data_IF_412152557879
#
_entry.id   IF_412152557879
#
_cell.length_a   1.000
_cell.length_b   1.000
_cell.length_c   1.000
_cell.angle_alpha   90.00
_cell.angle_beta   90.00
_cell.angle_gamma   90.00
#
_symmetry.space_group_name_H-M   'P 1'
#
loop_
_entity.id
_entity.type
_entity.pdbx_description
1 polymer ?
#
# COMPACT_ATOMS: atom_id res chain seq x y z
N UNK A 1 -6.54 6.28 8.84
CA UNK A 1 -6.21 5.45 9.81
C UNK A 1 -7.39 4.33 10.15
N UNK A 2 -7.15 2.78 10.14
CA UNK A 2 -8.34 2.27 10.69
C UNK A 2 -8.25 1.74 11.21
N UNK A 3 -9.72 1.05 12.43
CA UNK A 3 -9.58 0.06 13.62
C UNK A 3 -9.75 -1.13 13.39
N UNK A 4 -9.34 -2.09 13.65
CA UNK A 4 -9.46 -3.96 13.42
C UNK A 4 -10.25 -3.94 14.37
N UNK A 5 -11.92 -4.53 13.59
CA UNK A 5 -13.08 -5.10 13.74
C UNK A 5 -13.18 -6.40 14.02
N UNK A 6 -12.40 -7.09 13.05
CA UNK A 6 -12.37 -8.64 13.47
C UNK A 6 -10.85 -9.46 13.27
N UNK A 7 -10.35 -10.27 14.03
CA UNK A 7 -9.17 -11.19 13.49
C UNK A 7 -10.04 -12.31 13.14
N UNK A 8 -10.17 -12.92 11.59
CA UNK A 8 -11.00 -14.07 11.42
C UNK A 8 -9.61 -15.53 11.04
N UNK A 9 -10.14 -16.63 11.64
CA UNK A 9 -9.36 -18.07 11.03
C UNK A 9 -10.25 -18.78 10.92
N UNK A 10 -9.88 -19.71 9.90
CA UNK A 10 -10.32 -21.54 9.79
C UNK A 10 -9.52 -21.96 9.69
N UNK A 11 -10.01 -23.25 10.66
CA UNK A 11 -9.01 -24.54 11.07
C UNK A 11 -8.84 -25.04 9.46
N UNK A 12 -9.74 -25.41 8.52
CA UNK A 12 -9.75 -26.00 7.18
C UNK A 12 -10.05 -25.41 6.04
N UNK A 13 -9.79 -25.67 5.13
CA UNK A 13 -9.77 -24.97 3.60
C UNK A 13 -11.00 -25.29 3.65
N UNK A 14 -11.96 -24.30 2.74
CA UNK A 14 -12.94 -24.18 2.12
C UNK A 14 -14.20 -24.26 3.24
N UNK A 15 -14.06 -23.43 4.85
CA UNK A 15 -14.94 -23.30 5.77
C UNK A 15 -14.74 -21.69 6.01
N UNK A 16 -16.15 -21.62 6.78
CA UNK A 16 -15.94 -20.14 7.34
C UNK A 16 -15.30 -19.60 8.06
N UNK A 17 -14.12 -18.39 8.38
CA UNK A 17 -13.83 -18.02 8.90
C UNK A 17 -14.92 -17.62 10.52
N UNK A 18 -14.17 -17.54 11.75
CA UNK A 18 -14.52 -17.57 12.87
C UNK A 18 -13.72 -16.20 13.45
N UNK A 19 -14.16 -15.27 13.63
CA UNK A 19 -13.72 -14.03 14.69
C UNK A 19 -13.48 -14.77 15.83
N UNK A 20 -11.83 -14.30 15.85
CA UNK A 20 -11.16 -15.06 17.31
C UNK A 20 -10.33 -13.92 18.00
N UNK A 21 -10.74 -12.76 17.59
CA UNK A 21 -10.04 -11.82 18.63
C UNK A 21 -8.99 -11.20 18.74
N UNK A 22 -7.92 -12.17 18.19
CA UNK A 22 -6.72 -12.04 18.31
C UNK A 22 -5.51 -13.59 17.15
N UNK A 23 -4.90 -13.14 16.76
CA UNK A 23 -4.01 -13.87 16.13
C UNK A 23 -2.37 -13.50 15.98
N UNK A 24 -1.76 -14.32 15.94
CA UNK A 24 -0.59 -14.03 15.56
C UNK A 24 0.19 -14.47 14.13
N UNK A 25 0.66 -13.30 13.29
CA UNK A 25 1.06 -13.14 12.15
C UNK A 25 2.47 -13.80 11.76
N UNK A 26 2.45 -14.40 10.73
CA UNK A 26 3.86 -15.23 10.80
C UNK A 26 4.52 -14.62 9.25
N UNK A 27 5.99 -14.01 9.72
CA UNK A 27 6.73 -13.28 8.21
C UNK A 27 6.48 -14.54 7.51
N UNK A 28 6.29 -14.20 5.75
CA UNK A 28 6.21 -14.66 4.96
C UNK A 28 5.33 -16.00 4.94
N UNK A 29 4.40 -15.57 5.78
CA UNK A 29 3.45 -16.89 6.08
C UNK A 29 1.99 -16.89 5.97
N UNK A 30 1.47 -15.90 7.21
CA UNK A 30 0.63 -15.57 7.08
C UNK A 30 -0.17 -15.80 8.66
N UNK A 31 -0.74 -15.93 8.99
CA UNK A 31 -2.01 -16.12 10.63
C UNK A 31 -1.68 -17.58 10.92
N UNK A 32 -1.13 -17.75 12.33
CA UNK A 32 -1.07 -19.08 12.82
C UNK A 32 -2.21 -19.58 13.11
N UNK A 33 -2.03 -20.52 12.57
CA UNK A 33 -3.62 -21.30 12.34
C UNK A 33 -4.69 -21.29 11.99
N UNK A 34 -4.16 -20.72 10.79
CA UNK A 34 -5.34 -20.87 9.73
C UNK A 34 -4.71 -21.36 8.59
N UNK A 35 -5.58 -22.18 8.13
CA UNK A 35 -5.90 -23.20 6.81
C UNK A 35 -5.40 -22.29 5.74
N UNK A 36 -5.32 -20.93 5.37
CA UNK A 36 -4.88 -20.79 4.51
C UNK A 36 -3.22 -20.30 4.11
N UNK A 37 -2.69 -19.81 5.48
CA UNK A 37 -1.58 -19.67 5.77
C UNK A 37 -0.59 -19.99 4.75
N UNK A 38 0.50 -19.76 4.01
CA UNK A 38 1.44 -20.83 3.76
C UNK A 38 2.21 -19.61 2.82
N UNK A 39 3.27 -20.15 2.07
CA UNK A 39 4.24 -18.96 1.27
C UNK A 39 4.01 -18.82 0.25
N UNK A 40 3.12 -18.13 -0.29
CA UNK A 40 2.09 -17.55 -1.36
C UNK A 40 2.21 -16.04 -0.99
N UNK A 41 1.20 -15.26 -2.28
CA UNK A 41 1.33 -13.72 -2.35
C UNK A 41 -0.04 -13.50 -1.60
N UNK A 42 -0.95 -14.57 -1.15
CA UNK A 42 -2.03 -14.02 -0.78
C UNK A 42 -2.33 -14.76 0.81
N UNK A 43 -1.05 -14.93 1.59
CA UNK A 43 -1.28 -15.11 2.63
C UNK A 43 -1.91 -14.68 3.87
N UNK A 44 -3.10 -13.01 3.78
CA UNK A 44 -3.83 -12.04 4.45
C UNK A 44 -4.68 -12.10 3.44
N UNK A 45 -6.13 -12.25 4.03
CA UNK A 45 -7.22 -11.49 3.28
C UNK A 45 -8.25 -10.43 4.01
N UNK A 46 -8.10 -9.03 4.02
CA UNK A 46 -8.52 -8.21 4.34
C UNK A 46 -9.85 -7.13 3.81
N UNK A 47 -10.52 -7.16 4.36
CA UNK A 47 -11.83 -6.74 3.78
C UNK A 47 -12.92 -5.11 4.73
N UNK A 48 -13.37 -4.07 4.17
CA UNK A 48 -13.69 -3.18 5.19
C UNK A 48 -14.97 -3.22 5.15
N UNK A 49 -14.84 -2.77 6.77
CA UNK A 49 -16.62 -3.09 7.55
C UNK A 49 -17.65 -2.42 6.72
N UNK A 50 -17.54 -1.20 6.10
CA UNK A 50 -18.34 -0.38 5.43
C UNK A 50 -18.51 -1.08 4.30
N UNK A 51 -17.77 -2.28 3.30
CA UNK A 51 -18.38 -2.90 2.32
C UNK A 51 -19.03 -4.09 2.78
N UNK A 52 -18.87 -4.59 3.98
CA UNK A 52 -19.51 -5.92 4.45
C UNK A 52 -20.62 -5.06 5.00
N UNK A 53 -21.14 -4.02 5.73
CA UNK A 53 -22.07 -3.39 6.45
C UNK A 53 -23.10 -3.00 5.45
N UNK A 54 -22.60 -2.60 3.94
CA UNK A 54 -23.21 -1.93 2.64
C UNK A 54 -24.39 -3.25 2.20
N UNK A 55 -23.25 -4.59 2.32
CA UNK A 55 -24.00 -5.89 1.81
C UNK A 55 -24.82 -6.35 2.63
N UNK A 56 -24.52 -6.44 4.19
CA UNK A 56 -25.95 -6.29 5.02
C UNK A 56 -27.00 -5.79 5.08
N UNK A 57 -27.17 -4.28 4.62
CA UNK A 57 -27.94 -3.58 4.14
C UNK A 57 -28.73 -4.09 3.13
N UNK A 58 -28.40 -5.08 2.14
CA UNK A 58 -29.01 -5.45 1.23
C UNK A 58 -29.84 -6.54 1.88
N UNK A 59 -29.71 -7.16 2.68
CA UNK A 59 -30.42 -8.20 3.19
C UNK A 59 -29.46 -9.77 3.52
N UNK A 60 -28.29 -9.31 3.29
CA UNK A 60 -27.50 -10.86 3.72
C UNK A 60 -26.86 -10.90 5.47
N UNK A 61 -27.25 -11.67 5.58
CA UNK A 61 -27.14 -12.33 6.95
C UNK A 61 -25.49 -13.18 6.97
N UNK A 62 -24.83 -12.57 7.06
CA UNK A 62 -22.67 -12.70 7.06
C UNK A 62 -22.39 -12.35 8.43
N UNK A 63 -21.89 -13.06 9.09
CA UNK A 63 -20.82 -12.75 10.16
C UNK A 63 -19.56 -12.25 9.21
N UNK A 64 -18.60 -11.64 10.53
CA UNK A 64 -17.24 -11.37 10.40
C UNK A 64 -16.54 -12.94 9.50
N UNK A 65 -15.92 -12.93 8.57
CA UNK A 65 -15.07 -14.16 8.36
C UNK A 65 -15.83 -14.60 6.81
N UNK A 66 -17.27 -14.48 6.55
CA UNK A 66 -18.06 -14.70 6.14
C UNK A 66 -17.29 -15.28 4.50
N UNK A 67 -16.95 -14.17 4.13
CA UNK A 67 -16.31 -13.49 3.02
C UNK A 67 -14.62 -14.44 2.26
N UNK A 68 -14.21 -14.82 4.08
CA UNK A 68 -13.06 -15.70 3.87
C UNK A 68 -12.19 -14.81 4.37
N UNK A 69 -12.12 -13.75 4.55
CA UNK A 69 -11.44 -12.83 5.14
C UNK A 69 -10.45 -12.72 6.57
N UNK A 70 -9.54 -12.42 6.63
CA UNK A 70 -8.79 -12.43 8.12
C UNK A 70 -9.10 -11.65 8.77
N UNK A 71 -8.94 -10.19 7.80
CA UNK A 71 -9.19 -8.80 8.80
C UNK A 71 -10.36 -8.13 8.44
N UNK A 72 -11.07 -7.80 9.39
CA UNK A 72 -12.64 -6.78 9.21
C UNK A 72 -11.83 -5.61 9.49
N UNK A 73 -11.99 -4.82 8.82
CA UNK A 73 -10.73 -2.95 9.58
C UNK A 73 -11.92 -2.20 8.74
N UNK A 74 -12.55 -1.00 9.57
CA UNK A 74 -13.53 0.34 9.70
C UNK A 74 -12.39 1.35 9.20
N UNK A 75 -12.94 2.23 8.21
CA UNK A 75 -11.74 3.40 7.96
C UNK A 75 -10.93 3.61 6.65
N UNK A 76 -10.57 2.31 6.37
CA UNK A 76 -9.72 2.07 4.99
C UNK A 76 -10.90 1.34 3.98
N UNK A 77 -10.60 2.22 2.87
CA UNK A 77 -11.15 1.69 1.60
C UNK A 77 -10.18 1.25 0.74
N UNK A 78 -9.66 -0.55 0.99
CA UNK A 78 -8.65 -0.94 0.40
C UNK A 78 -8.49 -1.50 -1.19
N UNK A 79 -10.05 -1.27 -1.60
CA UNK A 79 -10.24 -1.64 -3.23
C UNK A 79 -9.15 -0.44 -3.78
N UNK A 80 -8.93 0.67 -3.22
CA UNK A 80 -9.05 1.70 -4.25
C UNK A 80 -6.83 1.92 -4.06
N UNK A 81 -6.57 1.45 -2.94
CA UNK A 81 -5.18 1.22 -2.81
C UNK A 81 -4.45 0.88 -3.83
N UNK A 82 -3.26 1.30 -4.08
CA UNK A 82 -2.41 0.27 -5.14
C UNK A 82 -1.68 -1.03 -4.59
N UNK A 83 -1.72 -2.00 -5.41
CA UNK A 83 -0.85 -3.22 -5.46
C UNK A 83 0.77 -2.64 -4.70
N UNK A 84 0.95 -3.24 -3.51
CA UNK A 84 2.58 -2.39 -3.04
C UNK A 84 2.37 -1.57 -2.19
N UNK A 85 1.17 -1.74 -1.63
CA UNK A 85 0.79 -0.38 -0.51
C UNK A 85 0.99 -1.03 0.93
N UNK A 86 1.69 -0.71 1.83
CA UNK A 86 1.59 -1.21 3.16
C UNK A 86 0.82 -0.72 3.99
N UNK A 87 0.70 -1.68 4.94
CA UNK A 87 -0.38 -1.56 6.41
C UNK A 87 0.45 -1.91 7.39
N UNK A 88 0.38 -1.22 8.34
CA UNK A 88 0.95 -1.22 9.58
C UNK A 88 -0.10 -1.36 10.96
N UNK A 89 0.16 -1.95 11.61
CA UNK A 89 -1.14 -2.61 12.41
C UNK A 89 -0.11 -3.05 13.74
N UNK A 90 0.43 -1.99 14.60
CA UNK A 90 1.38 -2.11 16.01
C UNK A 90 3.12 -2.87 15.28
N UNK A 91 3.80 -3.66 15.28
CA UNK A 91 4.61 -4.32 15.24
C UNK A 91 4.70 -5.19 13.78
N UNK A 92 3.18 -5.57 13.20
CA UNK A 92 2.67 -6.36 12.10
C UNK A 92 2.89 -5.44 11.01
N UNK A 93 3.67 -5.49 9.85
CA UNK A 93 3.46 -4.71 8.32
C UNK A 93 3.22 -5.73 7.37
N UNK A 94 2.05 -5.74 6.73
CA UNK A 94 1.30 -6.61 5.20
C UNK A 94 1.66 -5.15 4.21
N UNK A 95 1.96 -6.41 3.12
CA UNK A 95 1.79 -5.40 2.17
C UNK A 95 0.81 -6.37 1.05
N UNK A 96 -0.19 -4.92 0.27
CA UNK A 96 -1.02 -5.64 -0.59
C UNK A 96 -0.45 -5.91 -2.09
N UNK A 97 -0.67 -7.59 -2.23
CA UNK A 97 -0.16 -8.18 -3.16
C UNK A 97 -1.26 -8.67 -4.16
N UNK A 98 -2.58 -7.87 -4.16
CA UNK A 98 -3.69 -8.38 -5.04
C UNK A 98 -4.95 -7.55 -4.68
N UNK A 99 -6.19 -7.31 -5.59
CA UNK A 99 -7.25 -7.31 -5.31
C UNK A 99 -8.00 -7.84 -6.17
N UNK A 100 -9.25 -7.56 -5.16
CA UNK A 100 -10.25 -9.14 -6.00
C UNK A 100 -9.49 -10.50 -6.11
N UNK A 101 -10.74 -11.60 -6.25
CA UNK A 101 -10.16 -12.75 -6.51
C UNK A 101 -11.53 -13.28 -7.46
N UNK A 102 -10.83 -13.94 -8.62
CA UNK A 102 -11.90 -14.96 -9.03
C UNK A 102 -12.84 -15.70 -8.36
N UNK A 103 -14.00 -15.29 -7.93
CA UNK A 103 -15.44 -16.33 -7.05
C UNK A 103 -15.21 -17.91 -8.22
N UNK A 104 -15.19 -19.01 -7.53
CA UNK A 104 -16.00 -20.27 -8.12
C UNK A 104 -17.06 -20.09 -8.02
N UNK A 105 -17.98 -19.91 -8.76
CA UNK A 105 -19.50 -20.12 -8.57
C UNK A 105 -20.06 -21.15 -8.09
N UNK A 106 -21.06 -20.90 -6.59
CA UNK A 106 -21.15 -21.79 -5.54
C UNK A 106 -20.74 -21.61 -4.15
N UNK A 107 -20.25 -20.46 -4.04
CA UNK A 107 -20.10 -20.10 -2.14
C UNK A 107 -21.69 -19.81 -1.57
N UNK A 108 -21.87 -20.48 -0.61
CA UNK A 108 -23.25 -20.19 0.20
C UNK A 108 -23.92 -18.45 -0.22
N UNK A 109 -22.72 -17.67 -0.23
CA UNK A 109 -22.88 -16.24 -0.15
C UNK A 109 -23.30 -15.97 -1.80
N UNK A 110 -23.02 -15.93 -2.57
CA UNK A 110 -23.00 -16.37 -3.90
C UNK A 110 -24.51 -16.76 -4.21
N UNK A 111 -25.11 -17.83 -3.78
CA UNK A 111 -26.14 -18.53 -4.10
C UNK A 111 -27.48 -18.20 -3.67
N UNK A 112 -27.18 -17.25 -2.15
CA UNK A 112 -28.32 -16.77 -1.55
C UNK A 112 -28.47 -15.84 -1.95
N UNK A 113 -27.11 -14.93 -2.04
CA UNK A 113 -27.56 -13.58 -2.90
C UNK A 113 -27.56 -12.85 -4.28
N UNK A 114 -26.64 -13.96 -5.18
CA UNK A 114 -26.40 -13.48 -6.18
C UNK A 114 -25.35 -12.92 -6.96
N UNK A 115 -25.00 -12.56 -5.78
CA UNK A 115 -23.46 -11.50 -5.92
C UNK A 115 -22.25 -11.95 -4.90
N UNK A 116 -21.00 -11.66 -4.63
CA UNK A 116 -20.37 -11.13 -3.42
C UNK A 116 -19.06 -10.42 -3.49
N UNK A 117 -18.97 -9.56 -2.99
CA UNK A 117 -18.19 -8.56 -2.52
C UNK A 117 -16.74 -9.05 -2.86
N UNK A 118 -16.11 -10.21 -2.23
CA UNK A 118 -15.10 -10.61 -1.86
C UNK A 118 -13.90 -10.48 -3.80
N UNK A 119 -14.94 -10.72 -4.56
CA UNK A 119 -14.12 -10.17 -6.21
C UNK A 119 -13.50 -8.92 -6.28
N UNK A 120 -14.52 -8.21 -5.49
CA UNK A 120 -14.02 -6.72 -6.02
C UNK A 120 -13.96 -5.54 -5.08
N UNK A 121 -13.98 -5.97 -3.68
CA UNK A 121 -13.75 -5.08 -2.46
C UNK A 121 -12.61 -6.20 -1.71
N UNK A 122 -12.35 -7.16 -1.58
CA UNK A 122 -11.43 -8.07 -1.10
C UNK A 122 -10.17 -7.66 -1.09
N UNK A 123 -8.68 -7.74 -0.30
CA UNK A 123 -7.79 -7.39 -1.16
C UNK A 123 -6.81 -8.43 -0.15
N UNK A 124 -5.79 -8.95 -0.58
CA UNK A 124 -5.22 -10.03 -0.38
C UNK A 124 -3.52 -9.25 -0.20
N UNK A 125 -2.74 -10.01 0.78
CA UNK A 125 -1.40 -9.50 1.68
C UNK A 125 -0.57 -10.32 1.89
N UNK A 126 0.27 -10.12 1.99
CA UNK A 126 1.58 -11.04 2.36
C UNK A 126 2.28 -10.34 3.58
N UNK A 127 2.79 -10.93 4.52
CA UNK A 127 3.09 -10.41 5.53
C UNK A 127 4.73 -10.29 6.12
N UNK A 128 5.16 -8.80 5.76
CA UNK A 128 6.21 -8.90 5.84
C UNK A 128 7.26 -8.31 7.14
N UNK A 129 6.35 -8.48 7.99
CA UNK A 129 7.39 -8.20 9.82
C UNK A 129 5.96 -9.10 10.52
N UNK A 130 6.32 -9.85 11.02
CA UNK A 130 5.13 -10.65 11.99
C UNK A 130 5.23 -9.98 13.05
N UNK A 131 3.89 -10.33 13.97
CA UNK A 131 3.75 -10.06 15.58
C UNK A 131 2.34 -10.26 15.83
N UNK A 132 1.43 -9.76 16.72
CA UNK A 132 0.12 -10.29 16.61
C UNK A 132 -0.82 -8.67 16.85
N UNK A 133 -1.81 -8.91 16.23
CA UNK A 133 -2.77 -8.03 15.90
C UNK A 133 -4.36 -8.55 16.89
N UNK A 134 -4.43 -7.81 17.37
CA UNK A 134 -6.19 -8.12 18.13
C UNK A 134 -7.30 -7.33 16.97
N UNK A 135 -8.19 -7.49 18.02
CA UNK A 135 -9.38 -6.54 18.20
C UNK A 135 -9.56 -5.23 18.79
N UNK A 136 -9.77 -3.93 17.84
CA UNK A 136 -9.50 -2.75 18.45
C UNK A 136 -8.31 -2.10 17.82
N UNK A 137 -7.52 -2.59 17.66
CA UNK A 137 -5.52 -2.48 17.31
C UNK A 137 -6.31 -1.10 16.13
N UNK A 138 -5.14 -0.48 15.88
CA UNK A 138 -5.41 0.81 14.34
C UNK A 138 -4.19 0.18 13.64
N UNK A 139 -4.80 0.44 12.26
CA UNK A 139 -4.16 0.18 11.36
C UNK A 139 -4.04 1.51 10.43
N UNK A 140 -2.91 1.64 10.15
CA UNK A 140 -2.07 3.01 9.35
C UNK A 140 -1.86 2.45 7.97
N UNK A 141 -1.89 3.13 7.03
CA UNK A 141 -1.44 3.06 5.45
C UNK A 141 -0.02 3.35 5.38
N UNK A 142 1.14 2.52 5.07
CA UNK A 142 2.04 3.54 4.71
C UNK A 142 1.83 3.65 2.79
N UNK A 143 1.68 4.80 2.59
CA UNK A 143 1.49 5.03 1.07
C UNK A 143 3.06 4.92 1.02
N UNK A 144 2.94 3.93 -0.16
CA UNK A 144 4.04 2.94 -1.11
C UNK A 144 4.78 4.44 -1.83
N UNK A 145 5.89 4.82 -0.93
CA UNK A 145 6.43 6.22 -1.78
C UNK A 145 7.81 5.76 -2.90
N UNK A 146 7.03 6.33 -4.19
CA UNK A 146 7.89 6.46 -5.26
C UNK A 146 9.07 6.90 -5.14
N UNK A 147 10.23 6.26 -5.14
CA UNK A 147 11.09 6.81 -5.27
C UNK A 147 11.73 7.19 -7.05
N UNK A 148 11.15 8.52 -7.52
CA UNK A 148 11.91 9.35 -8.88
C UNK A 148 13.36 9.74 -8.95
N UNK A 149 13.83 8.51 -10.00
CA UNK A 149 15.09 8.47 -10.09
C UNK A 149 15.63 9.39 -10.91
N UNK A 150 15.12 9.92 -11.86
CA UNK A 150 15.64 10.74 -12.64
C UNK A 150 14.58 11.78 -12.99
N UNK A 151 14.28 13.29 -12.37
CA UNK A 151 13.52 14.49 -12.67
C UNK A 151 15.35 15.53 -12.51
N UNK A 152 14.17 16.54 -13.41
CA UNK A 152 14.88 17.63 -13.46
C UNK A 152 14.19 19.02 -13.25
N UNK A 153 13.67 19.06 -11.81
CA UNK A 153 13.24 20.23 -11.04
C UNK A 153 14.44 21.52 -10.92
N UNK A 154 15.22 21.42 -11.40
CA UNK A 154 16.49 22.44 -11.37
C UNK A 154 15.85 23.24 -12.79
N UNK A 155 15.17 22.58 -13.50
CA UNK A 155 14.70 23.24 -15.11
C UNK A 155 14.10 24.57 -14.80
N UNK A 156 14.23 25.55 -16.16
CA UNK A 156 13.57 26.93 -15.53
C UNK A 156 12.06 26.78 -16.22
N UNK A 157 11.69 25.56 -16.29
CA UNK A 157 10.28 25.26 -16.68
C UNK A 157 9.44 25.41 -15.30
N UNK A 158 9.89 25.16 -14.38
CA UNK A 158 9.63 25.08 -12.77
C UNK A 158 10.05 25.91 -12.35
N UNK A 159 10.64 27.28 -12.91
CA UNK A 159 10.50 28.74 -12.26
C UNK A 159 9.20 28.60 -11.46
N UNK A 160 8.12 29.10 -11.85
CA UNK A 160 6.59 29.60 -10.89
C UNK A 160 6.59 28.86 -10.21
N UNK A 161 6.37 27.42 -10.01
CA UNK A 161 5.93 26.72 -8.93
C UNK A 161 6.54 25.73 -8.20
N UNK A 162 7.86 25.11 -8.71
CA UNK A 162 8.70 24.27 -8.34
C UNK A 162 8.80 23.99 -6.32
N UNK A 163 8.38 25.38 -6.15
CA UNK A 163 8.57 25.32 -4.52
C UNK A 163 7.55 24.33 -3.83
N UNK A 164 5.93 24.95 -4.63
CA UNK A 164 4.65 24.60 -4.25
C UNK A 164 4.75 23.12 -4.32
N UNK A 165 5.21 22.75 -5.57
CA UNK A 165 5.10 21.07 -6.10
C UNK A 165 5.96 20.11 -5.35
N UNK A 166 7.08 21.02 -5.17
CA UNK A 166 8.04 20.18 -4.28
C UNK A 166 7.75 19.65 -2.82
N UNK A 167 7.09 20.65 -2.02
CA UNK A 167 5.96 20.66 -0.87
C UNK A 167 5.25 19.80 -0.73
N UNK A 168 4.50 19.22 -2.14
CA UNK A 168 3.27 18.18 -2.45
C UNK A 168 3.86 17.30 -2.30
N UNK A 169 5.03 16.82 -2.79
CA UNK A 169 5.59 16.00 -2.99
C UNK A 169 5.11 14.44 -2.12
N UNK A 170 5.68 14.37 -1.15
CA UNK A 170 5.55 13.16 0.02
C UNK A 170 3.98 13.29 0.48
N UNK A 171 3.15 14.34 -0.13
CA UNK A 171 1.50 13.73 0.35
C UNK A 171 0.89 13.59 -0.62
N UNK A 172 1.29 13.38 -2.30
CA UNK A 172 1.48 12.98 -3.59
C UNK A 172 1.75 11.31 -3.65
N UNK A 173 2.97 11.23 -2.60
CA UNK A 173 3.14 9.66 -2.23
C UNK A 173 5.10 9.47 -3.21
N UNK A 174 5.91 10.41 -3.91
CA UNK A 174 6.65 10.62 -4.05
C UNK A 174 7.73 10.67 -2.71
N UNK A 175 8.32 9.83 -1.91
CA UNK A 175 9.50 9.67 -1.36
C UNK A 175 10.53 10.33 -1.45
N UNK A 176 11.03 10.11 -2.23
CA UNK A 176 12.44 10.47 -3.03
C UNK A 176 12.39 10.62 -3.99
N UNK A 177 13.58 11.91 -4.46
CA UNK A 177 13.72 12.18 -5.76
C UNK A 177 15.21 12.28 -6.09
N UNK A 178 16.04 12.02 -6.85
CA UNK A 178 17.35 12.06 -7.69
C UNK A 178 16.84 13.39 -8.88
N UNK A 179 16.82 14.73 -8.57
CA UNK A 179 17.46 16.16 -9.44
C UNK A 179 18.66 16.06 -10.48
N UNK A 180 18.33 15.59 -11.59
CA UNK A 180 19.67 15.42 -12.53
C UNK A 180 19.23 16.57 -13.24
N UNK A 181 20.74 17.43 -12.62
CA UNK A 181 21.13 18.43 -13.36
C UNK A 181 20.84 19.10 -14.73
N UNK A 182 19.73 19.69 -15.28
CA UNK A 182 19.74 20.17 -16.54
C UNK A 182 20.73 20.78 -17.14
N UNK A 183 21.69 21.50 -17.07
CA UNK A 183 22.67 21.95 -17.46
C UNK A 183 23.96 22.68 -16.12
N UNK A 184 24.92 22.88 -16.69
CA UNK A 184 26.03 23.39 -15.64
C UNK A 184 25.65 24.55 -15.26
N UNK A 185 25.30 25.58 -15.95
CA UNK A 185 24.54 26.44 -15.00
C UNK A 185 23.65 26.26 -14.23
N UNK A 186 23.11 25.17 -13.63
CA UNK A 186 22.31 25.19 -12.98
C UNK A 186 22.27 24.46 -11.58
N UNK A 187 23.81 24.13 -12.09
CA UNK A 187 24.32 23.56 -10.36
C UNK A 187 23.99 23.88 -9.20
N UNK A 188 24.47 25.23 -8.76
CA UNK A 188 23.62 26.14 -7.83
C UNK A 188 22.33 25.72 -7.26
N UNK A 189 21.70 25.78 -8.41
CA UNK A 189 20.20 25.32 -8.38
C UNK A 189 19.51 24.02 -7.36
N UNK A 190 20.04 22.73 -8.04
CA UNK A 190 20.17 21.16 -7.47
C UNK A 190 20.64 21.78 -6.39
N UNK A 191 22.12 22.03 -5.66
CA UNK A 191 22.43 22.38 -4.36
C UNK A 191 21.65 22.96 -3.44
N UNK A 192 20.76 24.37 -4.13
CA UNK A 192 19.83 24.95 -3.23
C UNK A 192 18.33 24.13 -2.65
N UNK A 193 17.90 22.71 -3.57
CA UNK A 193 16.83 22.14 -3.84
C UNK A 193 16.93 20.65 -2.46
N UNK A 194 18.56 20.59 -2.86
CA UNK A 194 19.18 19.05 -1.62
C UNK A 194 19.34 19.70 -0.08
N UNK A 195 19.83 21.32 -0.20
CA UNK A 195 19.95 21.53 1.27
C UNK A 195 18.72 22.50 1.65
N UNK A 196 17.68 22.64 0.91
CA UNK A 196 16.00 22.60 1.49
C UNK A 196 14.95 21.23 1.92
N UNK A 197 14.98 20.49 1.13
CA UNK A 197 14.74 18.76 1.16
C UNK A 197 14.89 17.95 1.33
N UNK A 198 15.26 17.54 2.70
CA UNK A 198 16.00 16.15 2.89
C UNK A 198 15.66 14.65 2.04
N UNK A 199 14.55 14.68 1.58
CA UNK A 199 14.38 13.77 0.55
C UNK A 199 14.54 14.14 -0.89
N UNK A 200 15.11 15.24 -1.80
CA UNK A 200 15.79 15.16 -2.66
C UNK A 200 17.57 14.80 -2.55
N UNK A 201 17.92 14.23 -3.70
CA UNK A 201 19.26 14.09 -3.99
C UNK A 201 19.39 14.61 -5.27
N UNK A 202 20.89 15.60 -5.49
CA UNK A 202 20.87 15.80 -6.29
C UNK A 202 22.05 14.62 -7.24
N UNK A 203 21.82 15.03 -8.59
CA UNK A 203 23.10 14.14 -9.60
C UNK A 203 23.75 15.62 -10.08
N UNK A 204 24.87 15.91 -10.48
CA UNK A 204 25.46 17.06 -11.16
C UNK A 204 26.48 16.48 -11.93
N UNK A 205 26.72 16.94 -13.21
CA UNK A 205 27.10 16.47 -14.20
C UNK A 205 26.87 17.25 -15.35
N UNK A 206 27.72 16.68 -16.81
CA UNK A 206 27.54 17.49 -18.31
C UNK A 206 26.47 16.55 -18.94
N UNK A 207 25.06 17.11 -19.35
CA UNK A 207 24.36 16.74 -20.14
C UNK A 207 25.17 16.54 -21.47
N UNK A 208 25.21 15.22 -22.26
CA UNK A 208 25.37 15.31 -23.52
C UNK A 208 25.62 15.64 -24.54
N UNK A 209 24.41 16.74 -24.66
CA UNK A 209 24.00 18.03 -25.50
C UNK A 209 25.03 19.09 -25.11
N UNK A 210 25.56 19.27 -23.99
CA UNK A 210 26.47 20.42 -23.05
C UNK A 210 27.91 19.64 -23.68
N UNK A 211 28.43 19.02 -23.85
CA UNK A 211 29.74 17.99 -24.11
C UNK A 211 30.53 19.03 -24.20
N UNK A 212 30.33 19.34 -25.64
CA UNK A 212 31.13 20.23 -26.63
C UNK A 212 31.31 21.89 -25.73
N UNK A 213 30.80 22.31 -25.05
CA UNK A 213 30.16 23.35 -24.53
C UNK A 213 31.52 23.46 -23.14
N UNK A 214 31.25 22.87 -22.56
CA UNK A 214 32.57 22.53 -20.89
C UNK A 214 34.02 22.42 -21.21
N UNK A 215 34.26 23.84 -20.74
CA UNK A 215 35.99 23.42 -19.92
C UNK A 215 36.14 22.29 -18.83
N UNK A 216 36.59 21.32 -19.12
CA UNK A 216 36.96 20.14 -18.33
C UNK A 216 37.80 20.71 -16.76
N UNK A 217 38.06 22.10 -16.95
CA UNK A 217 38.62 22.85 -15.97
C UNK A 217 37.93 23.26 -15.10
N UNK A 218 36.45 23.31 -15.18
CA UNK A 218 35.35 24.00 -14.57
C UNK A 218 34.72 22.65 -13.89
N UNK A 219 34.59 21.81 -13.98
CA UNK A 219 34.25 20.63 -13.01
C UNK A 219 34.75 19.99 -12.31
#
# INVERSE_FOLDING_TARGET
MGKVLAVCISEKKGTQKRNVGSAVFVEDWGLEGDAHAGKWHRQVSLLSSEKINAFRAKGAEVEDGAFGENLVVEGIDFAKLPVGTRFRCGEVVLELTQIGKECHNGCAIFQKMGECIMPREGVFTRVLKGGKVSVGDEMSVDKAMIFDTHAHYDDEAFDEDRFEMLESMQENGIGHIVDVCASVGHFDRVYDLVEKYPFVYGAVGVHPDDADKVDVAVL
#
